data_IF_694133482605
#
_entry.id   IF_694133482605
#
_cell.length_a   1.000
_cell.length_b   1.000
_cell.length_c   1.000
_cell.angle_alpha   90.00
_cell.angle_beta   90.00
_cell.angle_gamma   90.00
#
_symmetry.space_group_name_H-M   'P 1'
#
loop_
_entity.id
_entity.type
_entity.pdbx_description
1 polymer ?
#
# COMPACT_ATOMS: atom_id res chain seq x y z
N UNK A 1 31.69 -12.01 39.57
CA UNK A 1 32.20 -12.45 38.43
C UNK A 1 30.97 -11.67 37.88
N UNK A 2 30.73 -10.94 37.18
CA UNK A 2 29.26 -9.60 36.48
C UNK A 2 29.52 -10.91 35.55
N UNK A 3 28.29 -11.16 34.98
CA UNK A 3 28.48 -11.76 33.11
C UNK A 3 27.89 -10.24 32.51
N UNK A 4 28.85 -10.41 31.32
CA UNK A 4 28.88 -9.58 30.18
C UNK A 4 27.77 -9.75 29.62
N UNK A 5 26.61 -8.89 29.82
CA UNK A 5 25.86 -9.07 28.67
C UNK A 5 25.83 -8.42 27.34
N UNK A 6 26.29 -9.18 26.38
CA UNK A 6 26.63 -8.72 24.85
C UNK A 6 25.58 -7.92 24.43
N UNK A 7 25.61 -6.75 24.22
CA UNK A 7 24.70 -6.38 23.60
C UNK A 7 24.28 -6.78 22.44
N UNK A 8 23.52 -7.44 21.61
CA UNK A 8 23.28 -7.90 20.06
C UNK A 8 23.65 -6.34 19.38
N UNK A 9 24.28 -6.01 19.12
CA UNK A 9 24.03 -4.62 17.69
C UNK A 9 23.35 -5.10 16.61
N UNK A 10 22.12 -5.18 16.64
CA UNK A 10 21.50 -5.65 15.58
C UNK A 10 22.00 -4.55 14.28
N UNK A 11 22.91 -5.34 13.35
CA UNK A 11 22.73 -4.47 12.26
C UNK A 11 22.12 -4.20 11.45
N UNK A 12 21.40 -2.60 11.24
CA UNK A 12 20.43 -2.33 10.53
C UNK A 12 21.16 -2.39 9.17
N UNK A 13 19.99 -3.59 8.48
CA UNK A 13 19.78 -3.55 7.02
C UNK A 13 19.66 -2.39 6.34
N UNK A 14 20.88 -1.72 5.68
CA UNK A 14 20.23 -0.40 4.70
C UNK A 14 20.09 -0.77 3.34
N UNK A 15 18.54 -0.96 2.89
CA UNK A 15 18.13 -0.97 1.31
C UNK A 15 18.08 -0.32 0.73
N UNK A 16 18.70 -0.73 -0.28
CA UNK A 16 18.54 -0.11 -1.45
C UNK A 16 17.38 -0.03 -2.33
N UNK A 17 16.56 1.32 -2.45
CA UNK A 17 14.96 1.43 -2.54
C UNK A 17 15.00 1.93 -4.17
N UNK A 18 14.51 0.91 -4.73
CA UNK A 18 14.12 1.56 -6.66
C UNK A 18 12.91 1.25 -6.89
N UNK A 19 12.27 2.17 -8.22
CA UNK A 19 11.10 1.30 -8.59
C UNK A 19 11.34 0.88 -9.65
N UNK A 20 10.94 -0.45 -9.62
CA UNK A 20 11.04 -1.49 -10.49
C UNK A 20 9.41 -2.26 -11.55
N UNK A 21 9.57 -3.22 -12.56
CA UNK A 21 8.81 -3.25 -13.04
C UNK A 21 7.34 -4.41 -12.45
N UNK A 22 6.81 -4.39 -12.70
CA UNK A 22 5.54 -5.37 -12.38
C UNK A 22 5.74 -6.71 -12.31
N UNK A 23 6.34 -7.15 -13.01
CA UNK A 23 7.06 -8.49 -13.10
C UNK A 23 8.03 -9.19 -12.16
N UNK A 24 8.85 -7.98 -11.73
CA UNK A 24 9.62 -8.65 -10.87
C UNK A 24 9.25 -7.94 -9.50
N UNK A 25 7.99 -7.76 -9.24
CA UNK A 25 7.04 -7.87 -8.17
C UNK A 25 6.17 -8.95 -7.54
N UNK A 26 6.45 -9.87 -8.88
CA UNK A 26 5.37 -11.14 -8.77
C UNK A 26 5.84 -12.25 -7.82
N UNK A 27 7.32 -12.43 -7.83
CA UNK A 27 7.86 -13.60 -7.40
C UNK A 27 7.90 -13.36 -5.95
N UNK A 28 7.76 -12.30 -5.15
CA UNK A 28 7.67 -12.21 -3.63
C UNK A 28 6.15 -12.02 -3.17
N UNK A 29 5.37 -11.42 -4.20
CA UNK A 29 3.63 -10.98 -4.03
C UNK A 29 3.36 -12.78 -4.11
N UNK A 30 3.71 -13.72 -4.51
CA UNK A 30 3.46 -14.73 -5.12
C UNK A 30 3.56 -15.25 -3.54
N UNK A 31 5.00 -16.14 -3.57
CA UNK A 31 5.98 -16.35 -2.28
C UNK A 31 5.23 -16.03 -1.07
N UNK A 32 4.97 -14.70 -0.77
CA UNK A 32 4.53 -14.55 0.72
C UNK A 32 3.43 -14.16 1.05
N UNK A 33 2.57 -13.61 0.07
CA UNK A 33 1.01 -13.39 0.06
C UNK A 33 0.23 -14.17 -0.36
N UNK A 34 0.23 -15.19 -0.94
CA UNK A 34 -0.57 -16.05 -1.36
C UNK A 34 0.45 -17.32 -1.72
N UNK A 35 1.23 -18.39 -1.38
CA UNK A 35 2.11 -19.18 -1.87
C UNK A 35 1.26 -20.55 -2.84
N UNK A 36 0.09 -20.40 -2.28
CA UNK A 36 -0.64 -21.46 -2.39
C UNK A 36 -1.40 -21.50 -3.98
N UNK A 37 -1.56 -20.08 -4.00
CA UNK A 37 -2.28 -20.31 -5.59
C UNK A 37 -2.03 -19.91 -6.74
N UNK A 38 -1.85 -19.58 -8.14
CA UNK A 38 -1.25 -19.62 -9.28
C UNK A 38 -0.73 -18.11 -9.17
N UNK A 39 0.20 -18.02 -9.81
CA UNK A 39 0.83 -16.93 -9.82
C UNK A 39 -0.32 -15.95 -10.09
N UNK A 40 -0.74 -15.83 -10.98
CA UNK A 40 -1.73 -14.65 -12.11
C UNK A 40 -2.68 -14.36 -10.58
N UNK A 41 -3.07 -14.80 -9.56
CA UNK A 41 -3.77 -14.35 -8.19
C UNK A 41 -3.57 -13.22 -7.68
N UNK A 42 -1.99 -13.13 -7.67
CA UNK A 42 -1.33 -11.87 -7.07
C UNK A 42 -1.11 -10.72 -8.01
N UNK A 43 -1.55 -10.69 -9.47
CA UNK A 43 -1.73 -9.89 -10.30
C UNK A 43 -2.74 -8.89 -10.01
N UNK A 44 -2.27 -7.62 -10.69
CA UNK A 44 -3.58 -6.77 -10.42
C UNK A 44 -4.27 -6.48 -11.49
N UNK A 45 -5.17 -5.93 -12.10
CA UNK A 45 -5.72 -5.50 -13.24
C UNK A 45 -4.87 -4.24 -13.70
N UNK A 46 -5.00 -3.55 -12.53
CA UNK A 46 -4.26 -1.60 -12.75
C UNK A 46 -2.71 -1.66 -12.47
N UNK A 47 -2.47 -3.05 -12.60
CA UNK A 47 -0.96 -3.05 -12.68
C UNK A 47 0.55 -2.20 -13.23
N UNK A 48 -0.45 -2.66 -14.62
CA UNK A 48 -0.17 -1.39 -15.67
C UNK A 48 -0.07 0.21 -15.47
N UNK A 49 -0.88 0.41 -14.54
CA UNK A 49 -0.95 2.09 -14.06
C UNK A 49 -0.11 1.99 -12.76
N UNK A 50 -0.18 1.21 -12.36
CA UNK A 50 0.19 1.38 -11.09
C UNK A 50 2.47 1.53 -10.52
N UNK A 51 2.66 2.56 -9.80
CA UNK A 51 4.33 2.33 -9.49
C UNK A 51 4.80 1.27 -8.79
N UNK A 52 5.43 0.84 -9.03
CA UNK A 52 6.16 -0.43 -7.99
C UNK A 52 7.46 -0.15 -7.85
N UNK A 53 7.96 -0.43 -6.47
CA UNK A 53 9.45 -0.22 -5.78
C UNK A 53 9.43 -1.31 -4.94
N UNK A 54 10.95 -2.00 -5.09
CA UNK A 54 11.18 -3.00 -4.60
C UNK A 54 12.61 -2.18 -3.35
N UNK A 55 12.83 -3.25 -2.33
CA UNK A 55 13.95 -2.81 -1.51
C UNK A 55 14.84 -4.34 -1.67
N UNK A 56 16.19 -3.68 -2.03
CA UNK A 56 16.99 -5.18 -2.22
C UNK A 56 18.44 -4.50 -0.86
N UNK A 57 18.66 -5.78 -0.99
CA UNK A 57 19.89 -6.12 0.02
C UNK A 57 21.73 -5.65 -0.90
N UNK A 58 22.62 -5.39 -0.29
CA UNK A 58 23.72 -5.42 -0.90
C UNK A 58 24.17 -7.02 -1.81
N UNK A 59 24.26 -6.99 -2.74
CA UNK A 59 24.94 -8.22 -3.85
C UNK A 59 23.86 -9.18 -3.83
N UNK A 60 22.59 -8.38 -4.01
CA UNK A 60 21.05 -9.46 -4.38
C UNK A 60 20.56 -8.25 -5.65
N UNK A 61 20.25 -9.21 -6.40
CA UNK A 61 19.92 -8.43 -7.84
C UNK A 61 18.46 -8.26 -7.68
N UNK A 62 17.53 -9.14 -7.01
CA UNK A 62 16.25 -9.31 -6.80
C UNK A 62 16.22 -8.72 -5.27
N UNK A 63 14.40 -8.02 -5.28
CA UNK A 63 14.03 -7.05 -3.76
C UNK A 63 13.61 -8.32 -2.92
N UNK A 64 13.69 -7.89 -1.61
CA UNK A 64 13.58 -8.69 -0.51
C UNK A 64 12.14 -7.91 0.20
N UNK A 65 11.95 -7.16 -0.85
CA UNK A 65 10.72 -6.47 -0.23
C UNK A 65 10.19 -5.98 -1.24
N UNK A 66 9.00 -5.70 -1.65
CA UNK A 66 7.97 -5.08 -2.68
C UNK A 66 6.75 -4.43 -2.09
N UNK A 67 6.34 -2.99 -3.49
CA UNK A 67 5.14 -2.22 -2.68
C UNK A 67 4.51 -1.85 -4.13
N UNK A 68 3.20 -2.00 -4.04
CA UNK A 68 3.04 -0.87 -5.29
C UNK A 68 2.05 0.45 -5.09
N UNK A 69 1.94 0.81 -5.64
CA UNK A 69 1.02 2.43 -5.39
C UNK A 69 0.29 2.95 -6.29
N UNK A 70 -0.78 3.23 -6.10
CA UNK A 70 -2.38 3.25 -7.09
C UNK A 70 -3.29 4.76 -6.84
N UNK A 71 -3.04 5.54 -7.87
CA UNK A 71 -3.88 6.59 -7.89
C UNK A 71 -5.64 6.15 -7.06
N UNK A 72 -5.76 5.71 -6.24
CA UNK A 72 -7.36 5.45 -6.19
C UNK A 72 -7.86 6.18 -4.90
N UNK A 73 -9.05 6.64 -4.94
CA UNK A 73 -9.83 7.14 -4.20
C UNK A 73 -10.12 6.80 -2.75
N UNK A 74 -10.08 7.46 -1.60
CA UNK A 74 -10.68 6.80 -0.36
C UNK A 74 -11.51 5.87 -0.93
N UNK A 75 -12.21 4.79 -0.04
CA UNK A 75 -13.66 4.11 -0.20
C UNK A 75 -14.78 5.07 0.85
N UNK A 76 -16.01 5.70 -0.21
CA UNK A 76 -16.93 6.36 0.77
C UNK A 76 -17.35 5.47 2.04
N UNK A 77 -17.74 5.72 3.24
CA UNK A 77 -17.87 5.15 4.51
C UNK A 77 -19.37 5.43 3.96
N UNK A 78 -20.04 4.77 3.79
CA UNK A 78 -21.62 4.67 4.13
C UNK A 78 -21.60 3.96 5.47
N UNK A 79 -22.83 4.96 6.06
CA UNK A 79 -23.03 4.27 7.72
C UNK A 79 -23.99 2.87 7.31
N UNK A 80 -23.09 1.93 7.28
CA UNK A 80 -23.68 0.23 7.68
C UNK A 80 -24.38 -0.16 6.56
N UNK A 81 -23.62 -0.49 5.56
CA UNK A 81 -23.77 -1.85 4.75
C UNK A 81 -23.03 -1.57 3.65
N UNK A 82 -21.65 -2.38 3.59
CA UNK A 82 -20.94 -2.98 2.12
C UNK A 82 -21.23 -3.65 1.61
N UNK A 83 -22.43 -2.86 0.89
CA UNK A 83 -22.60 -3.87 -1.07
C UNK A 83 -21.70 -3.18 -1.92
N UNK A 84 -20.56 -4.49 -2.46
CA UNK A 84 -19.96 -4.11 -3.28
C UNK A 84 -20.99 -3.95 -4.49
N UNK A 85 -20.98 -2.56 -4.96
CA UNK A 85 -21.63 -1.85 -6.25
C UNK A 85 -20.55 -2.27 -7.47
N UNK A 86 -20.89 -3.01 -8.47
CA UNK A 86 -20.34 -2.97 -9.07
C UNK A 86 -20.65 -1.69 -10.39
N UNK A 87 -20.32 -0.76 -10.33
CA UNK A 87 -20.92 0.50 -11.40
C UNK A 87 -20.20 0.33 -12.60
N UNK A 88 -20.82 -0.30 -13.67
CA UNK A 88 -20.79 -0.94 -14.78
C UNK A 88 -20.85 0.86 -15.33
N UNK A 89 -20.22 1.71 -16.15
CA UNK A 89 -20.63 2.56 -16.40
C UNK A 89 -22.06 2.39 -17.41
N UNK A 90 -22.63 3.36 -17.06
CA UNK A 90 -23.79 3.57 -18.21
C UNK A 90 -24.01 5.06 -18.27
N UNK A 91 -23.52 5.21 -19.31
CA UNK A 91 -23.42 7.09 -20.40
C UNK A 91 -24.83 7.20 -19.58
N UNK A 92 -25.62 8.45 -19.53
CA UNK A 92 -26.71 9.21 -19.55
C UNK A 92 -26.35 10.56 -19.68
N UNK A 93 -26.74 10.86 -21.01
CA UNK A 93 -27.40 12.04 -21.89
C UNK A 93 -27.58 12.89 -21.03
N UNK A 94 -27.31 14.06 -19.95
CA UNK A 94 -28.41 15.16 -19.52
C UNK A 94 -27.76 16.61 -19.75
N UNK A 95 -28.79 17.02 -20.84
CA UNK A 95 -28.71 18.23 -20.99
C UNK A 95 -28.15 19.92 -20.45
N UNK A 96 -27.39 20.78 -21.66
CA UNK A 96 -26.63 21.96 -21.10
C UNK A 96 -27.17 22.70 -20.34
N UNK A 97 -27.27 23.53 -18.86
CA UNK A 97 -27.75 25.03 -18.58
C UNK A 97 -26.55 25.22 -18.63
N UNK A 98 -25.98 26.51 -19.31
CA UNK A 98 -25.51 27.18 -18.95
C UNK A 98 -25.94 28.33 -17.88
N UNK A 99 -24.96 28.63 -17.17
CA UNK A 99 -24.82 29.49 -15.81
C UNK A 99 -23.39 29.58 -15.31
N UNK A 100 -23.20 30.76 -15.94
CA UNK A 100 -21.44 31.26 -15.18
C UNK A 100 -21.82 31.29 -13.50
N UNK A 101 -21.13 30.28 -13.14
CA UNK A 101 -20.61 29.93 -11.74
C UNK A 101 -18.63 29.61 -11.98
N UNK A 102 -18.12 30.21 -11.93
CA UNK A 102 -16.68 30.51 -11.68
C UNK A 102 -16.45 29.64 -10.24
N UNK A 103 -17.40 28.78 -9.65
CA UNK A 103 -17.16 27.80 -8.80
C UNK A 103 -15.56 27.42 -8.52
N UNK A 104 -14.90 28.22 -7.51
CA UNK A 104 -14.05 27.62 -6.80
C UNK A 104 -14.08 25.72 -6.57
N UNK A 105 -13.58 25.03 -7.30
CA UNK A 105 -13.62 23.95 -7.16
C UNK A 105 -12.72 23.25 -6.12
N UNK A 106 -12.12 23.31 -4.70
CA UNK A 106 -11.01 22.89 -4.02
C UNK A 106 -10.74 21.76 -5.13
N UNK A 107 -9.06 21.98 -5.28
CA UNK A 107 -8.44 20.98 -5.91
C UNK A 107 -8.60 19.66 -5.06
N UNK A 108 -8.83 18.73 -6.07
CA UNK A 108 -9.18 17.44 -5.88
C UNK A 108 -7.91 16.65 -5.07
N UNK A 109 -7.74 16.87 -3.53
CA UNK A 109 -7.04 16.11 -2.84
C UNK A 109 -6.59 15.14 -3.41
N UNK A 110 -5.75 14.78 -3.85
CA UNK A 110 -4.81 13.22 -4.40
C UNK A 110 -4.97 12.12 -3.08
N UNK A 111 -5.53 11.52 -3.75
CA UNK A 111 -4.96 9.85 -2.83
C UNK A 111 -4.49 8.71 -3.38
N UNK A 112 -3.98 8.02 -2.48
CA UNK A 112 -3.04 6.98 -3.30
C UNK A 112 -3.08 6.07 -2.48
N UNK A 113 -3.51 4.36 -3.17
CA UNK A 113 -3.57 3.64 -2.26
C UNK A 113 -2.10 2.78 -2.13
N UNK A 114 -1.85 2.33 -1.35
CA UNK A 114 -0.69 1.20 -1.65
C UNK A 114 -1.22 -0.46 -1.41
N UNK A 115 -0.73 -1.21 -2.09
CA UNK A 115 -1.46 -2.45 -2.29
C UNK A 115 0.10 -3.31 -2.41
N UNK A 116 -0.42 -5.08 -2.12
CA UNK A 116 0.80 -5.91 -2.78
C UNK A 116 1.57 -5.68 -1.83
N UNK A 117 1.84 -5.51 -0.76
CA UNK A 117 3.18 -5.08 0.07
C UNK A 117 3.78 -6.61 1.06
N UNK A 118 4.59 -6.94 0.49
CA UNK A 118 5.42 -8.04 0.73
C UNK A 118 6.53 -8.09 1.46
N UNK A 119 7.33 -8.98 1.80
CA UNK A 119 8.74 -8.83 2.67
C UNK A 119 9.61 -10.45 2.65
N UNK A 120 9.88 -10.96 2.37
CA UNK A 120 10.69 -12.38 2.55
C UNK A 120 10.79 -12.66 3.82
N UNK A 121 9.64 -13.50 4.68
CA UNK A 121 9.98 -14.08 5.68
C UNK A 121 11.49 -13.77 6.35
N UNK A 122 12.60 -14.15 6.01
CA UNK A 122 13.80 -14.33 6.59
C UNK A 122 14.27 -12.81 6.70
N UNK A 123 13.99 -11.86 6.38
CA UNK A 123 14.16 -10.46 6.31
C UNK A 123 13.36 -9.62 7.38
N UNK A 124 12.09 -10.34 7.38
CA UNK A 124 11.24 -9.68 8.26
C UNK A 124 11.81 -9.21 9.75
N UNK A 125 10.87 -7.88 10.78
CA UNK A 125 11.91 -7.85 11.53
C UNK A 125 13.11 -7.15 11.54
N UNK A 126 13.55 -7.20 10.80
CA UNK A 126 14.99 -6.05 10.37
C UNK A 126 14.89 -5.07 10.49
N UNK A 127 13.83 -4.05 9.72
CA UNK A 127 13.96 -2.77 9.78
C UNK A 127 13.25 -2.67 8.05
N UNK A 128 13.51 -3.26 7.13
CA UNK A 128 13.64 -3.56 5.64
C UNK A 128 12.38 -3.11 5.26
N UNK A 129 11.16 -3.47 5.59
CA UNK A 129 9.86 -3.39 5.70
C UNK A 129 9.86 -1.52 5.88
N UNK A 130 9.75 -1.25 7.10
CA UNK A 130 10.06 0.23 7.42
C UNK A 130 10.45 1.31 6.29
N UNK A 131 11.87 0.91 5.76
CA UNK A 131 12.55 1.38 5.01
C UNK A 131 11.47 2.03 3.90
N UNK A 132 11.27 0.63 2.98
CA UNK A 132 10.30 0.38 1.82
C UNK A 132 8.62 1.10 2.14
N UNK A 133 8.64 1.35 3.13
CA UNK A 133 7.25 2.30 3.49
C UNK A 133 7.56 3.34 3.53
N UNK A 134 8.48 3.82 4.65
CA UNK A 134 8.69 5.29 4.40
C UNK A 134 8.68 5.84 3.47
N UNK A 135 9.55 5.07 2.74
CA UNK A 135 10.40 5.72 1.51
C UNK A 135 9.16 6.10 0.13
N UNK A 136 8.64 4.79 0.09
CA UNK A 136 7.37 5.02 -1.06
C UNK A 136 5.88 6.04 -0.47
N UNK A 137 5.93 6.04 0.82
CA UNK A 137 5.27 7.41 1.19
C UNK A 137 5.40 8.35 1.21
N UNK A 138 7.02 8.62 1.37
CA UNK A 138 7.77 10.17 0.77
C UNK A 138 7.13 10.39 -0.73
N UNK A 139 7.46 9.60 -1.56
CA UNK A 139 7.66 9.32 -2.67
C UNK A 139 5.96 9.73 -3.08
N UNK A 140 4.91 9.32 -2.78
CA UNK A 140 3.81 9.23 -3.27
C UNK A 140 3.50 10.60 -2.43
N UNK A 141 3.73 11.25 -1.55
CA UNK A 141 3.07 13.06 -0.94
C UNK A 141 4.21 13.87 -2.60
N UNK A 142 5.79 13.23 -3.10
CA UNK A 142 6.37 14.48 -3.79
C UNK A 142 6.09 14.12 -5.03
N UNK A 143 6.07 12.84 -5.89
CA UNK A 143 5.73 12.18 -6.76
C UNK A 143 4.34 12.34 -7.72
N UNK A 144 3.08 12.14 -6.37
CA UNK A 144 2.12 11.67 -6.79
C UNK A 144 1.02 13.32 -6.33
N UNK A 145 1.79 14.02 -4.99
CA UNK A 145 1.16 14.53 -4.79
C UNK A 145 -0.30 14.59 -4.29
N UNK A 146 0.01 13.47 -3.39
CA UNK A 146 -1.05 12.82 -2.66
C UNK A 146 -0.87 13.80 -1.35
N UNK A 147 -2.27 13.61 -0.61
CA UNK A 147 -2.49 14.48 0.49
C UNK A 147 -3.01 13.51 1.36
N UNK A 148 -3.31 12.01 1.02
CA UNK A 148 -3.31 10.86 1.66
C UNK A 148 -3.13 9.92 0.84
N UNK A 149 -2.37 8.77 2.12
CA UNK A 149 -1.91 7.50 1.73
C UNK A 149 -3.06 6.47 2.09
N UNK A 150 -3.04 5.56 1.78
CA UNK A 150 -3.90 4.55 2.10
C UNK A 150 -3.89 3.11 1.93
N UNK A 151 -4.29 1.97 2.58
CA UNK A 151 -4.51 0.35 2.64
C UNK A 151 -5.48 -0.28 3.08
N UNK A 152 -5.81 -1.66 2.74
CA UNK A 152 -6.58 -2.35 3.34
C UNK A 152 -5.22 -2.85 4.11
N UNK A 153 -5.31 -3.13 5.22
CA UNK A 153 -4.50 -3.93 6.25
C UNK A 153 -4.96 -4.82 7.11
N UNK A 154 -4.28 -6.68 6.99
CA UNK A 154 -4.94 -7.12 8.57
C UNK A 154 -5.02 -6.87 9.27
N UNK A 155 -5.84 -6.70 9.70
CA UNK A 155 -5.48 -6.75 11.77
C UNK A 155 -4.87 -7.25 12.83
N UNK A 156 -4.00 -8.01 12.19
CA UNK A 156 -2.96 -8.75 12.72
C UNK A 156 -1.47 -7.58 12.44
N UNK A 157 -1.85 -6.92 11.50
CA UNK A 157 -0.85 -5.94 11.07
C UNK A 157 -0.69 -4.35 12.09
N UNK A 158 -2.07 -3.94 11.93
CA UNK A 158 -2.72 -2.84 12.71
C UNK A 158 -1.57 -2.25 13.29
N UNK A 159 -1.19 -2.98 14.72
CA UNK A 159 -0.30 -2.25 15.39
C UNK A 159 0.96 -2.06 14.63
N UNK A 160 1.46 -2.70 13.38
CA UNK A 160 2.55 -2.46 12.56
C UNK A 160 2.50 -1.21 12.26
N UNK A 161 1.58 -0.51 11.69
CA UNK A 161 0.90 0.08 10.46
C UNK A 161 1.12 1.96 11.33
N UNK A 162 0.24 1.60 12.86
CA UNK A 162 0.07 2.68 13.54
C UNK A 162 1.47 2.88 14.33
N UNK A 163 2.46 2.42 14.64
CA UNK A 163 3.63 2.39 14.92
C UNK A 163 4.52 3.29 13.91
N UNK A 164 4.02 3.71 12.72
CA UNK A 164 4.53 4.21 11.62
C UNK A 164 3.61 5.37 10.74
N UNK A 165 2.76 6.16 11.75
CA UNK A 165 1.81 7.35 11.91
C UNK A 165 0.48 7.07 10.91
N UNK A 166 0.36 5.85 10.70
CA UNK A 166 -0.57 5.62 9.97
C UNK A 166 -2.02 5.57 10.67
N UNK A 167 -3.13 5.67 10.55
CA UNK A 167 -4.66 5.40 11.47
C UNK A 167 -5.42 4.88 10.66
N UNK A 168 -6.34 3.90 11.61
CA UNK A 168 -7.13 3.18 11.05
C UNK A 168 -8.79 3.99 11.06
N UNK A 169 -9.51 3.89 9.94
CA UNK A 169 -10.91 4.28 9.33
C UNK A 169 -11.44 3.41 8.93
N UNK A 170 -12.63 3.91 9.33
CA UNK A 170 -14.20 2.84 8.96
C UNK A 170 -13.74 1.23 9.69
N UNK A 171 -15.07 0.58 9.23
CA UNK A 171 -15.60 -0.22 10.24
C UNK A 171 -14.26 -1.29 9.88
N UNK A 172 -14.08 -2.98 10.21
CA UNK A 172 -13.27 -4.31 9.87
C UNK A 172 -14.09 -4.35 8.90
N UNK A 173 -13.69 -5.48 8.02
CA UNK A 173 -14.34 -6.05 6.47
C UNK A 173 -13.14 -7.54 6.67
N UNK A 174 -14.15 -8.22 5.98
CA UNK A 174 -13.55 -9.57 5.71
C UNK A 174 -12.99 -9.43 4.31
N UNK A 175 -12.10 -10.57 3.87
CA UNK A 175 -11.33 -11.21 2.23
C UNK A 175 -11.53 -12.50 2.79
N UNK A 176 -11.97 -13.68 2.64
CA UNK A 176 -11.91 -14.70 2.78
C UNK A 176 -12.51 -14.67 4.24
N UNK A 177 -11.10 -15.53 4.59
CA UNK A 177 -11.49 -16.08 6.27
C UNK A 177 -10.25 -14.94 7.09
N UNK A 178 -9.69 -13.84 5.86
CA UNK A 178 -8.92 -12.63 6.81
C UNK A 178 -9.80 -11.30 7.01
N UNK A 179 -9.58 -10.83 8.26
CA UNK A 179 -10.14 -9.98 8.76
C UNK A 179 -8.76 -8.90 8.30
N UNK A 180 -9.77 -7.40 7.60
CA UNK A 180 -8.72 -6.31 7.66
C UNK A 180 -9.31 -5.44 8.26
N UNK A 181 -8.92 -4.04 8.19
CA UNK A 181 -9.24 -2.29 8.51
C UNK A 181 -8.70 -1.79 7.59
N UNK A 182 -8.85 -0.55 7.06
CA UNK A 182 -8.66 0.30 6.50
C UNK A 182 -7.26 1.45 6.90
N UNK A 183 -6.46 1.67 6.50
CA UNK A 183 -5.16 2.53 7.24
C UNK A 183 -4.81 3.54 6.38
N UNK A 184 -4.64 4.59 6.76
CA UNK A 184 -4.17 5.95 6.08
C UNK A 184 -3.59 6.82 7.20
N UNK A 185 -2.77 7.59 6.46
CA UNK A 185 -1.96 8.63 6.73
C UNK A 185 -1.89 9.83 6.02
N UNK A 186 -2.44 11.05 6.26
CA UNK A 186 -2.77 12.36 5.96
C UNK A 186 -1.56 13.36 6.30
N UNK A 187 -1.19 14.01 5.06
CA UNK A 187 0.16 14.90 4.43
C UNK A 187 -0.36 16.41 4.69
#
# INVERSE_FOLDING_TARGET
MKSDQSKDTQVAFMARIDKITVEETIPLRHSVLWPTKPPSHVCLPEDATGTHYGAFLPLRETPVAVISLFLEDLPLLRDGHDTEINLKSENSNSTIISGDEDSYRPAQQRTVRFRKFACEPEFQGKGIGTQLLVHVLSRARIELDAATVWCDARVTACGWYIKRGLVPFGPTFYKGPEEYVRMRIDF
#
